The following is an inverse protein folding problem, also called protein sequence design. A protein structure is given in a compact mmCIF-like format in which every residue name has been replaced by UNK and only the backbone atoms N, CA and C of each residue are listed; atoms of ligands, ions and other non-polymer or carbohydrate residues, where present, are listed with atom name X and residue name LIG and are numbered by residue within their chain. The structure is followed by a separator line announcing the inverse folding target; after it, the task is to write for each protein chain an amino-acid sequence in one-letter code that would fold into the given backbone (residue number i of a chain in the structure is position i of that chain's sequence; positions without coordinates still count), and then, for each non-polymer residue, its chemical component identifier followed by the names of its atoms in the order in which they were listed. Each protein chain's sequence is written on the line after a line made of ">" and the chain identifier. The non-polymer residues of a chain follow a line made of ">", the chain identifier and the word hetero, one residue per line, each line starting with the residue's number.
data_IF_881726241340
#
_entry.id   IF_881726241340
#
_cell.length_a   1.000
_cell.length_b   1.000
_cell.length_c   1.000
_cell.angle_alpha   90.00
_cell.angle_beta   90.00
_cell.angle_gamma   90.00
#
_symmetry.space_group_name_H-M   'P 1'
#
loop_
_entity.id
_entity.type
_entity.pdbx_description
1 polymer ?
#
# COMPACT_ATOMS: atom_id res chain seq x y z
N UNK A 1 -51.52 -26.95 14.45
CA UNK A 1 -51.19 -25.61 15.36
C UNK A 1 -49.76 -26.11 15.66
N UNK A 2 -48.93 -25.54 14.98
CA UNK A 2 -47.47 -25.59 15.46
C UNK A 2 -46.37 -26.66 16.02
N UNK A 3 -45.71 -26.95 15.43
CA UNK A 3 -44.40 -27.97 16.12
C UNK A 3 -43.40 -27.43 16.41
N UNK A 4 -42.71 -27.47 17.79
CA UNK A 4 -41.98 -26.87 18.08
C UNK A 4 -40.46 -27.25 17.14
N UNK A 5 -39.99 -26.88 16.77
CA UNK A 5 -38.41 -26.74 15.92
C UNK A 5 -36.89 -25.93 16.85
N UNK A 6 -35.82 -26.67 16.84
CA UNK A 6 -35.09 -26.29 17.98
C UNK A 6 -33.89 -25.15 16.93
N UNK A 7 -33.29 -24.07 17.67
CA UNK A 7 -32.16 -23.63 17.51
C UNK A 7 -31.29 -23.66 18.32
N UNK A 8 -30.18 -24.92 17.94
CA UNK A 8 -28.99 -24.49 19.18
C UNK A 8 -27.95 -23.20 18.37
N UNK A 9 -27.91 -22.25 19.41
CA UNK A 9 -27.11 -21.19 18.94
C UNK A 9 -24.96 -21.99 19.46
N UNK A 10 -24.59 -22.08 18.49
CA UNK A 10 -23.02 -22.28 18.53
C UNK A 10 -22.42 -20.89 18.37
N UNK A 11 -22.02 -20.10 19.85
CA UNK A 11 -21.31 -19.47 20.20
C UNK A 11 -19.70 -19.85 19.24
N UNK A 12 -19.40 -19.64 18.48
CA UNK A 12 -17.77 -19.52 17.88
C UNK A 12 -17.11 -18.67 18.88
N UNK A 13 -16.77 -18.44 19.88
CA UNK A 13 -15.52 -17.20 19.87
C UNK A 13 -14.07 -17.44 19.71
N UNK A 14 -13.96 -16.67 18.72
CA UNK A 14 -12.18 -16.95 18.56
C UNK A 14 -12.01 -16.26 19.00
N UNK A 15 -10.84 -16.29 20.06
CA UNK A 15 -10.02 -16.46 20.80
C UNK A 15 -8.47 -15.48 19.76
N UNK A 16 -8.37 -14.60 20.57
CA UNK A 16 -6.77 -14.06 19.60
C UNK A 16 -5.92 -14.75 20.38
N UNK A 17 -4.99 -15.76 19.97
CA UNK A 17 -3.55 -16.42 20.54
C UNK A 17 -2.97 -14.95 20.11
N UNK A 18 -3.08 -14.50 21.25
CA UNK A 18 -1.60 -13.26 21.82
C UNK A 18 -0.52 -14.02 21.72
N UNK A 19 -0.19 -14.39 20.34
CA UNK A 19 1.84 -14.23 20.87
C UNK A 19 2.10 -12.91 21.55
N UNK A 20 2.66 -12.89 22.78
CA UNK A 20 4.04 -12.07 23.15
C UNK A 20 4.94 -12.34 23.36
N UNK A 21 5.82 -11.47 22.59
CA UNK A 21 7.39 -11.55 22.06
C UNK A 21 7.75 -11.41 23.86
N UNK A 22 8.51 -12.69 24.19
CA UNK A 22 9.19 -12.39 25.64
C UNK A 22 10.28 -10.98 25.62
N UNK A 23 10.26 -10.13 25.48
CA UNK A 23 11.69 -9.38 26.20
C UNK A 23 12.16 -9.46 27.43
N UNK A 24 13.15 -10.29 27.63
CA UNK A 24 13.38 -10.06 28.55
C UNK A 24 14.65 -9.32 28.67
N UNK A 25 14.72 -8.55 29.57
CA UNK A 25 15.59 -7.36 30.02
C UNK A 25 16.60 -8.22 30.80
N UNK A 26 17.98 -8.34 30.12
CA UNK A 26 18.97 -8.51 30.44
C UNK A 26 19.95 -7.44 30.97
N UNK A 27 19.96 -7.33 32.40
CA UNK A 27 21.04 -5.84 32.55
C UNK A 27 22.25 -6.29 32.75
N UNK A 28 23.53 -6.50 31.88
CA UNK A 28 24.79 -5.99 31.83
C UNK A 28 25.42 -4.93 31.50
N UNK A 29 26.54 -4.54 32.28
CA UNK A 29 27.38 -3.33 32.05
C UNK A 29 28.60 -4.06 31.35
N UNK A 30 29.30 -3.44 29.94
CA UNK A 30 30.07 -3.53 29.56
C UNK A 30 30.37 -2.39 28.62
N UNK A 31 31.58 -1.41 28.74
CA UNK A 31 32.04 -0.80 28.31
C UNK A 31 32.94 -1.12 26.55
N UNK A 32 32.55 -0.75 25.68
CA UNK A 32 33.06 0.14 24.74
C UNK A 32 33.42 -0.52 23.22
N UNK A 33 33.60 0.37 22.52
CA UNK A 33 33.98 0.30 21.22
C UNK A 33 32.87 0.83 19.86
N UNK A 34 32.22 1.83 19.11
CA UNK A 34 32.65 2.16 17.96
C UNK A 34 31.41 3.29 17.27
N UNK A 35 32.49 3.89 17.22
CA UNK A 35 31.65 5.18 16.51
C UNK A 35 31.01 5.46 15.68
N UNK A 36 30.69 4.41 14.76
CA UNK A 36 30.52 4.02 13.45
C UNK A 36 28.71 3.92 12.92
N UNK A 37 27.65 3.71 14.59
CA UNK A 37 26.31 3.72 14.47
C UNK A 37 25.56 4.61 13.88
N UNK A 38 26.53 6.19 14.30
CA UNK A 38 25.74 7.50 14.17
C UNK A 38 25.30 7.77 13.08
N UNK A 39 26.05 7.20 11.93
CA UNK A 39 26.05 8.00 10.75
C UNK A 39 24.70 7.04 9.96
N UNK A 40 24.83 5.85 10.54
CA UNK A 40 23.36 5.53 9.39
C UNK A 40 21.69 6.41 9.92
N UNK A 41 21.83 6.71 10.71
CA UNK A 41 20.85 7.50 11.53
C UNK A 41 20.15 8.78 10.74
N UNK A 42 21.42 8.81 10.04
CA UNK A 42 21.47 10.44 9.36
C UNK A 42 20.97 10.31 7.68
N UNK A 43 20.67 8.97 7.42
CA UNK A 43 19.97 9.12 6.20
C UNK A 43 18.44 9.27 5.91
N UNK A 44 17.80 9.20 6.87
CA UNK A 44 16.43 8.87 6.66
C UNK A 44 15.79 10.41 7.58
N UNK A 45 15.56 11.46 6.48
CA UNK A 45 14.69 12.53 7.15
C UNK A 45 13.45 11.48 7.21
N UNK A 46 12.89 11.11 7.89
CA UNK A 46 11.58 10.79 8.17
C UNK A 46 11.44 12.08 8.71
N UNK A 47 10.33 12.74 8.05
CA UNK A 47 10.16 13.99 7.96
C UNK A 47 10.13 14.60 9.85
N UNK A 48 9.87 15.40 10.50
CA UNK A 48 10.04 15.70 11.57
C UNK A 48 8.65 15.94 12.05
N UNK A 49 8.02 15.15 11.76
CA UNK A 49 6.44 14.95 12.41
C UNK A 49 6.82 14.99 14.00
N UNK A 50 6.62 15.63 15.32
CA UNK A 50 7.06 15.67 16.56
C UNK A 50 5.44 15.35 16.89
N UNK A 51 5.19 14.42 17.60
CA UNK A 51 4.11 14.02 18.18
C UNK A 51 4.14 14.19 19.62
N UNK A 52 4.03 15.64 20.49
CA UNK A 52 3.75 16.01 21.44
C UNK A 52 3.44 15.19 22.74
N UNK A 53 2.58 14.26 22.39
CA UNK A 53 1.83 13.13 23.38
C UNK A 53 2.84 11.71 23.19
N UNK A 54 3.07 11.32 22.49
CA UNK A 54 3.91 9.76 22.05
C UNK A 54 2.90 9.25 20.85
N UNK A 55 3.45 8.24 20.42
CA UNK A 55 2.79 7.53 19.46
C UNK A 55 1.67 7.16 19.72
N UNK A 56 0.49 7.27 19.23
CA UNK A 56 -0.91 6.05 19.04
C UNK A 56 -0.70 5.25 18.07
N UNK A 57 -1.78 4.22 18.71
CA UNK A 57 -1.55 3.67 17.26
C UNK A 57 -2.58 3.23 16.08
N UNK A 58 -3.15 4.55 15.89
CA UNK A 58 -3.87 5.65 14.90
C UNK A 58 -2.63 6.28 14.07
N UNK A 59 -1.72 7.21 14.99
CA UNK A 59 -0.48 7.55 14.02
C UNK A 59 0.26 6.80 13.14
N UNK A 60 0.57 5.77 13.75
CA UNK A 60 1.68 4.55 13.80
C UNK A 60 0.81 4.30 12.05
N UNK A 61 -0.23 4.09 11.80
CA UNK A 61 -0.85 4.15 10.63
C UNK A 61 -1.61 4.97 9.54
N UNK A 62 -0.93 6.08 9.32
CA UNK A 62 -2.20 7.45 8.80
C UNK A 62 -1.74 6.86 7.14
N UNK A 63 -2.84 7.01 6.40
CA UNK A 63 -2.87 6.96 4.88
C UNK A 63 -2.82 8.12 3.90
N UNK A 64 -2.30 8.94 4.88
CA UNK A 64 -2.34 10.62 4.22
C UNK A 64 -0.91 10.99 3.25
N UNK A 65 -0.41 9.77 2.82
CA UNK A 65 0.50 10.04 1.94
C UNK A 65 0.60 8.85 0.82
N UNK A 66 -0.37 8.41 0.85
CA UNK A 66 -1.43 6.90 -0.34
C UNK A 66 -2.39 7.49 -1.10
N UNK A 67 -1.81 6.91 -2.37
CA UNK A 67 -2.58 6.77 -3.66
C UNK A 67 -3.04 5.68 -4.06
N UNK A 68 -4.23 5.50 -4.63
CA UNK A 68 -4.98 3.69 -5.11
C UNK A 68 -5.34 4.51 -6.57
N UNK A 69 -4.37 3.51 -7.17
CA UNK A 69 -4.85 3.19 -8.66
C UNK A 69 -5.59 1.94 -8.95
N UNK A 70 -6.69 2.67 -9.69
CA UNK A 70 -8.10 1.96 -9.87
C UNK A 70 -7.80 2.07 -11.95
N UNK A 71 -7.95 0.74 -12.19
CA UNK A 71 -8.08 0.60 -13.75
C UNK A 71 -10.16 0.58 -13.94
N UNK A 72 -10.93 1.18 -14.19
CA UNK A 72 -12.00 1.56 -15.03
C UNK A 72 -12.41 0.91 -15.36
N UNK A 73 -11.53 -0.06 -16.27
CA UNK A 73 -11.89 -0.88 -17.64
C UNK A 73 -11.39 -2.64 -16.58
N UNK A 74 -11.31 -2.67 -15.12
CA UNK A 74 -11.32 -4.00 -14.71
C UNK A 74 -12.84 -3.48 -13.47
N UNK A 75 -13.16 -4.59 -13.48
CA UNK A 75 -14.47 -5.03 -12.25
C UNK A 75 -13.52 -5.23 -10.76
N UNK A 76 -12.65 -5.81 -10.82
CA UNK A 76 -11.76 -6.58 -9.90
C UNK A 76 -11.09 -5.01 -8.96
N UNK A 77 -10.87 -4.65 -10.66
CA UNK A 77 -9.94 -2.95 -9.88
C UNK A 77 -10.59 -2.26 -9.31
N UNK A 78 -11.79 -1.65 -9.04
CA UNK A 78 -12.62 -0.62 -8.65
C UNK A 78 -13.24 -1.56 -7.35
N UNK A 79 -13.49 -2.76 -7.33
CA UNK A 79 -14.24 -3.48 -6.32
C UNK A 79 -12.81 -3.24 -4.74
N UNK A 80 -11.65 -3.82 -5.58
CA UNK A 80 -10.70 -3.67 -4.38
C UNK A 80 -10.49 -2.49 -3.75
N UNK A 81 -10.06 -1.25 -4.80
CA UNK A 81 -9.79 0.18 -5.06
C UNK A 81 -10.75 0.96 -3.73
N UNK A 82 -12.33 0.66 -4.19
CA UNK A 82 -12.92 0.83 -3.19
C UNK A 82 -13.11 0.98 -1.98
N UNK A 83 -12.91 -0.83 -1.70
CA UNK A 83 -13.14 -1.36 -0.83
C UNK A 83 -11.79 -0.79 0.47
N UNK A 84 -10.55 -0.61 -0.61
CA UNK A 84 -9.71 -0.61 0.42
C UNK A 84 -9.81 0.75 0.56
N UNK A 85 -9.87 2.15 0.05
CA UNK A 85 -10.33 3.40 0.15
C UNK A 85 -11.22 3.76 1.21
N UNK A 86 -12.24 2.94 1.41
CA UNK A 86 -13.31 3.30 2.43
C UNK A 86 -13.08 2.40 3.89
N UNK A 87 -11.87 1.32 3.48
CA UNK A 87 -11.90 0.59 4.93
C UNK A 87 -10.79 2.06 5.47
N UNK A 88 -9.92 2.75 4.98
CA UNK A 88 -8.71 3.07 5.50
C UNK A 88 -8.95 4.87 5.16
N UNK A 89 -10.37 5.10 5.09
CA UNK A 89 -10.89 6.41 4.92
C UNK A 89 -10.15 7.45 3.95
N UNK A 90 -9.63 6.50 3.00
CA UNK A 90 -8.70 7.54 1.96
C UNK A 90 -9.15 8.53 1.66
N UNK A 91 -8.89 9.73 1.38
CA UNK A 91 -9.16 10.97 0.76
C UNK A 91 -9.68 10.54 -0.53
N UNK A 92 -11.02 11.02 -1.59
CA UNK A 92 -11.31 10.66 -3.20
C UNK A 92 -10.38 11.46 -3.71
N UNK A 93 -9.58 12.67 -3.78
CA UNK A 93 -8.42 13.19 -4.35
C UNK A 93 -7.24 12.29 -4.78
N UNK A 94 -7.01 11.47 -3.81
CA UNK A 94 -6.63 10.25 -3.78
C UNK A 94 -6.39 9.15 -4.24
N UNK A 95 -7.44 9.03 -4.83
CA UNK A 95 -8.61 7.95 -5.80
C UNK A 95 -7.85 8.21 -7.13
N UNK A 96 -7.26 8.29 -7.75
CA UNK A 96 -6.34 7.84 -9.16
C UNK A 96 -7.22 6.85 -9.91
N UNK A 97 -7.95 7.18 -10.83
CA UNK A 97 -9.17 6.54 -12.04
C UNK A 97 -8.47 6.86 -13.34
N UNK A 98 -8.33 5.72 -13.76
CA UNK A 98 -8.11 5.79 -14.97
C UNK A 98 -9.43 5.16 -16.41
N UNK A 99 -9.78 6.18 -16.96
CA UNK A 99 -10.97 5.98 -17.24
C UNK A 99 -11.42 5.28 -18.74
N UNK A 100 -9.99 5.17 -19.45
CA UNK A 100 -9.82 4.16 -20.96
C UNK A 100 -9.78 3.02 -20.67
N UNK A 101 -11.86 2.72 -21.54
CA UNK A 101 -11.86 1.72 -22.11
C UNK A 101 -11.06 0.49 -22.32
N UNK A 102 -9.90 0.96 -23.33
CA UNK A 102 -9.35 0.36 -24.21
C UNK A 102 -7.73 -0.05 -22.88
N UNK A 103 -7.77 0.75 -21.84
CA UNK A 103 -6.86 0.26 -21.11
C UNK A 103 -6.54 -1.58 -20.36
N UNK A 104 -5.34 -2.12 -20.99
CA UNK A 104 -5.41 -3.83 -20.60
C UNK A 104 -5.25 -3.92 -19.01
N UNK A 105 -6.04 -5.38 -18.72
CA UNK A 105 -6.16 -5.56 -17.39
C UNK A 105 -5.14 -6.71 -17.16
N UNK A 106 -4.42 -7.13 -17.89
CA UNK A 106 -2.98 -8.18 -17.38
C UNK A 106 -2.06 -7.61 -16.97
N UNK A 107 -1.76 -8.42 -16.04
CA UNK A 107 -0.16 -7.68 -15.46
C UNK A 107 1.22 -7.48 -16.19
N UNK A 108 0.89 -8.54 -17.36
CA UNK A 108 2.05 -8.27 -18.36
C UNK A 108 1.88 -7.29 -19.75
N UNK A 109 2.21 -6.09 -19.93
CA UNK A 109 2.07 -5.36 -20.98
C UNK A 109 2.60 -4.91 -21.82
N UNK A 110 2.88 -4.32 -23.11
CA UNK A 110 4.21 -3.45 -23.66
C UNK A 110 4.43 -2.56 -23.39
N UNK A 111 5.50 -1.76 -23.62
CA UNK A 111 5.85 -0.53 -23.55
C UNK A 111 5.15 0.53 -23.24
N UNK A 112 4.19 0.93 -24.76
CA UNK A 112 3.52 1.11 -25.57
C UNK A 112 2.65 1.40 -25.14
N UNK A 113 1.60 0.35 -24.50
CA UNK A 113 0.34 -0.06 -23.93
C UNK A 113 0.93 0.91 -22.51
N UNK A 114 1.86 0.62 -21.65
CA UNK A 114 2.05 1.09 -20.61
C UNK A 114 2.11 2.91 -20.55
N UNK A 115 3.01 3.34 -21.65
CA UNK A 115 2.97 4.76 -21.45
C UNK A 115 1.91 5.68 -21.81
N UNK A 116 0.85 5.30 -22.97
CA UNK A 116 -0.05 5.34 -23.12
C UNK A 116 -1.62 5.48 -22.34
N UNK A 117 -1.81 4.45 -21.69
CA UNK A 117 -2.97 4.08 -20.72
C UNK A 117 -2.82 4.23 -18.99
N UNK A 118 -1.30 4.28 -18.62
CA UNK A 118 -0.76 4.18 -17.51
C UNK A 118 -0.01 5.35 -17.11
N UNK A 119 1.06 5.43 -17.49
CA UNK A 119 2.19 6.23 -17.27
C UNK A 119 1.48 7.96 -17.70
N UNK A 120 1.20 8.14 -18.64
CA UNK A 120 0.82 9.43 -19.30
C UNK A 120 0.01 10.17 -18.15
N UNK A 121 -1.41 9.15 -17.86
CA UNK A 121 -2.48 9.43 -17.47
C UNK A 121 -2.25 9.73 -15.67
N UNK A 122 -1.44 8.98 -14.98
CA UNK A 122 -1.07 9.12 -14.03
C UNK A 122 -0.25 10.52 -13.84
N UNK A 123 1.00 10.59 -14.04
CA UNK A 123 1.18 11.98 -14.27
C UNK A 123 0.90 13.31 -14.52
N UNK A 124 -0.07 13.26 -15.14
CA UNK A 124 -1.33 13.90 -15.32
C UNK A 124 -2.26 14.24 -14.21
N UNK A 125 -2.71 13.45 -13.55
CA UNK A 125 -3.87 13.15 -12.47
C UNK A 125 -2.81 13.87 -11.31
N UNK A 126 -1.89 13.34 -10.89
CA UNK A 126 -0.76 13.63 -9.90
C UNK A 126 -0.73 15.27 -9.92
N UNK A 127 -0.52 15.66 -11.47
CA UNK A 127 -0.26 16.84 -11.59
C UNK A 127 -1.39 18.14 -11.79
N UNK A 128 -2.27 18.17 -11.83
CA UNK A 128 -4.05 18.72 -11.60
C UNK A 128 -4.36 18.90 -10.55
N UNK A 129 -3.72 17.38 -9.24
CA UNK A 129 -4.30 17.78 -8.26
C UNK A 129 -3.51 17.93 -6.90
N UNK A 130 -2.27 18.19 -7.62
CA UNK A 130 -0.98 18.70 -6.60
C UNK A 130 -0.58 17.85 -6.15
N UNK A 131 -0.52 16.40 -6.08
CA UNK A 131 0.12 15.47 -5.03
C UNK A 131 1.02 14.95 -5.62
N UNK A 132 2.09 15.26 -6.57
CA UNK A 132 3.71 15.35 -6.78
C UNK A 132 4.07 15.43 -5.60
N UNK A 133 4.30 15.57 -4.54
CA UNK A 133 4.94 16.09 -3.43
C UNK A 133 4.54 15.95 -2.01
N UNK A 134 2.91 14.54 -2.24
CA UNK A 134 1.93 14.60 -0.93
C UNK A 134 1.91 12.92 -1.04
N UNK A 135 2.40 12.45 -2.21
CA UNK A 135 2.20 10.95 -2.37
C UNK A 135 3.83 10.36 -2.28
N UNK A 136 3.43 9.59 -1.52
CA UNK A 136 4.72 9.14 -1.20
C UNK A 136 5.25 7.19 -1.61
N UNK A 137 3.43 6.26 -1.23
CA UNK A 137 3.28 5.14 -1.61
C UNK A 137 1.83 5.34 -2.92
N UNK A 138 2.22 4.28 -3.54
CA UNK A 138 0.94 3.69 -4.47
C UNK A 138 0.56 2.37 -4.01
N UNK A 139 -1.15 2.04 -3.88
CA UNK A 139 -1.68 0.86 -3.88
C UNK A 139 -1.94 0.45 -5.22
N UNK A 140 -1.48 -0.54 -5.66
CA UNK A 140 -1.64 -0.96 -7.06
C UNK A 140 -3.12 -1.80 -6.75
N UNK A 141 -4.47 -2.13 -7.66
CA UNK A 141 -5.25 -2.92 -7.73
C UNK A 141 -5.15 -3.75 -8.41
N UNK A 142 -5.58 -5.03 -8.86
CA UNK A 142 -5.59 -5.87 -9.62
C UNK A 142 -6.24 -5.08 -11.49
N UNK A 143 -5.81 -5.54 -12.34
CA UNK A 143 -5.76 -4.65 -13.48
C UNK A 143 -4.96 -3.44 -13.85
N UNK A 144 -4.13 -3.47 -12.79
CA UNK A 144 -3.19 -2.44 -13.16
C UNK A 144 -1.67 -3.29 -13.40
N UNK A 145 -1.24 -2.98 -14.49
CA UNK A 145 0.00 -3.68 -15.03
C UNK A 145 1.40 -3.44 -13.80
N UNK A 146 1.60 -4.88 -13.63
CA UNK A 146 3.36 -5.00 -12.62
C UNK A 146 4.43 -4.76 -13.20
N UNK A 147 4.38 -5.43 -14.75
CA UNK A 147 5.20 -6.12 -15.58
C UNK A 147 5.27 -5.53 -16.97
N UNK A 148 6.50 -4.58 -17.44
CA UNK A 148 6.53 -4.01 -18.95
C UNK A 148 7.34 -5.59 -19.30
N UNK A 149 6.50 -5.31 -20.70
CA UNK A 149 7.54 -6.62 -21.33
C UNK A 149 8.55 -5.77 -21.71
N UNK A 150 10.09 -6.05 -21.96
CA UNK A 150 11.12 -5.61 -22.46
C UNK A 150 11.30 -5.68 -23.77
N UNK A 151 11.08 -4.04 -24.49
CA UNK A 151 11.62 -4.72 -26.02
C UNK A 151 12.93 -4.26 -26.02
N UNK A 152 13.35 -4.45 -27.50
CA UNK A 152 14.84 -5.26 -28.04
C UNK A 152 15.96 -4.60 -27.32
N UNK A 153 15.67 -2.60 -26.34
CA UNK A 153 17.00 -2.17 -25.56
C UNK A 153 16.60 -1.48 -24.43
N UNK A 154 15.66 -2.31 -23.78
CA UNK A 154 15.56 -1.69 -22.59
C UNK A 154 15.31 -3.04 -21.19
N UNK A 155 16.25 -3.20 -20.52
CA UNK A 155 16.25 -4.52 -19.76
C UNK A 155 14.94 -4.94 -18.78
N UNK A 156 14.46 -5.87 -19.67
CA UNK A 156 13.63 -6.52 -18.32
C UNK A 156 14.48 -7.22 -17.61
N UNK A 157 13.77 -7.15 -16.19
CA UNK A 157 14.01 -7.42 -14.55
C UNK A 157 13.93 -8.93 -14.57
N UNK A 158 14.75 -9.48 -15.10
CA UNK A 158 14.77 -10.94 -14.96
C UNK A 158 16.12 -11.34 -15.01
N UNK A 159 17.42 -11.44 -14.45
CA UNK A 159 18.62 -11.35 -14.25
C UNK A 159 18.47 -11.69 -12.71
N UNK A 160 17.94 -12.56 -12.08
CA UNK A 160 18.48 -13.29 -11.28
C UNK A 160 19.50 -14.02 -11.60
N UNK A 161 20.58 -14.74 -11.34
CA UNK A 161 21.55 -15.73 -11.78
C UNK A 161 21.59 -16.83 -10.69
#
# INVERSE_FOLDING_TARGET
>A
MAVMLASSMLLCTVSPFAHQPKNQLYTDRGESSSNEMNDFWNFTSFGNKTYPNGITSQELYNYDDVAILINNNSDASRTIGWAFATARNISTDRILIFENDSAPIKETINREEFDNFFATPLFEMLQERNLTREINYLVTTKGIPLRINGGNDKASFDQEM
#
